data_IF_145310001209
#
_entry.id   IF_145310001209
#
_cell.length_a   1.000
_cell.length_b   1.000
_cell.length_c   1.000
_cell.angle_alpha   90.00
_cell.angle_beta   90.00
_cell.angle_gamma   90.00
#
_symmetry.space_group_name_H-M   'P 1'
#
loop_
_entity.id
_entity.type
_entity.pdbx_description
1 polymer ?
#
# COMPACT_ATOMS: atom_id res chain seq x y z
N UNK A 1 11.47 7.64 3.52
CA UNK A 1 11.29 7.34 4.98
C UNK A 1 11.79 6.93 5.92
N UNK A 2 13.04 7.27 6.63
CA UNK A 2 13.10 6.97 7.46
C UNK A 2 12.10 7.13 9.03
N UNK A 3 12.46 5.72 9.87
CA UNK A 3 11.92 5.30 11.00
C UNK A 3 12.71 6.57 12.23
N UNK A 4 11.58 6.98 12.70
CA UNK A 4 12.06 7.59 13.70
C UNK A 4 13.10 7.23 15.09
N UNK A 5 12.66 6.45 15.28
CA UNK A 5 13.61 5.39 16.63
C UNK A 5 13.60 4.52 15.57
N UNK A 6 15.23 3.33 15.87
CA UNK A 6 14.89 1.73 15.24
C UNK A 6 14.02 0.98 15.84
N UNK A 7 14.03 0.13 14.95
CA UNK A 7 12.58 -0.48 15.05
C UNK A 7 12.82 -2.11 15.96
N UNK A 8 12.17 -1.95 16.45
CA UNK A 8 12.20 -3.15 17.20
C UNK A 8 11.89 -4.61 16.75
N UNK A 9 12.64 -5.88 17.34
CA UNK A 9 12.25 -7.02 16.24
C UNK A 9 11.73 -8.04 16.76
N UNK A 10 11.39 -9.01 16.91
CA UNK A 10 10.62 -10.03 17.72
C UNK A 10 9.72 -11.50 16.50
N UNK A 11 9.36 -12.23 17.26
CA UNK A 11 8.24 -12.98 16.47
C UNK A 11 6.97 -13.29 16.80
N UNK A 12 6.13 -12.89 15.40
CA UNK A 12 4.82 -13.14 15.60
C UNK A 12 4.55 -14.82 16.17
N UNK A 13 3.34 -14.59 17.21
CA UNK A 13 2.66 -15.42 17.69
C UNK A 13 1.41 -15.83 17.03
N UNK A 14 0.22 -14.71 17.03
CA UNK A 14 -0.92 -14.69 16.47
C UNK A 14 -1.20 -13.03 15.78
N UNK A 15 -2.05 -13.00 14.99
CA UNK A 15 -2.84 -11.79 14.86
C UNK A 15 -4.32 -11.95 14.79
N UNK A 16 -5.19 -10.94 15.48
CA UNK A 16 -6.27 -11.34 15.81
C UNK A 16 -7.03 -9.83 15.68
N UNK A 17 -8.46 -10.09 15.46
CA UNK A 17 -9.18 -8.78 15.77
C UNK A 17 -9.25 -7.88 14.76
N UNK A 18 -8.21 -8.54 13.85
CA UNK A 18 -7.55 -7.50 12.60
C UNK A 18 -6.50 -6.31 13.19
N UNK A 19 -6.60 -5.78 14.62
CA UNK A 19 -5.60 -5.03 14.92
C UNK A 19 -5.14 -4.79 15.84
N UNK A 20 -4.85 -6.49 16.21
CA UNK A 20 -3.88 -6.79 17.33
C UNK A 20 -3.13 -8.15 16.66
N UNK A 21 -1.77 -7.79 17.27
CA UNK A 21 -0.69 -9.08 16.96
C UNK A 21 0.04 -9.06 18.09
N UNK A 22 -0.06 -10.41 18.86
CA UNK A 22 0.77 -10.70 19.95
C UNK A 22 2.36 -11.13 19.67
N UNK A 23 3.20 -10.76 19.88
CA UNK A 23 4.60 -11.05 19.48
C UNK A 23 5.63 -11.11 20.76
N UNK A 24 6.39 -12.25 20.79
CA UNK A 24 7.73 -12.52 21.35
C UNK A 24 8.77 -11.33 20.78
N UNK A 25 9.21 -10.58 21.80
CA UNK A 25 10.62 -9.66 21.55
C UNK A 25 11.69 -10.45 21.46
N UNK A 26 12.93 -10.29 20.73
CA UNK A 26 14.18 -10.84 20.68
C UNK A 26 14.62 -11.22 22.12
N UNK A 27 14.50 -10.20 23.12
CA UNK A 27 14.58 -10.20 24.94
C UNK A 27 13.92 -10.82 25.40
N UNK A 28 12.46 -11.81 24.58
CA UNK A 28 11.45 -12.77 25.32
C UNK A 28 10.44 -11.89 26.18
N UNK A 29 10.24 -10.92 26.22
CA UNK A 29 9.12 -10.18 26.20
C UNK A 29 7.55 -10.60 25.01
N UNK A 30 6.44 -10.79 26.01
CA UNK A 30 5.27 -11.16 25.53
C UNK A 30 4.42 -9.63 25.04
N UNK A 31 4.28 -9.17 23.94
CA UNK A 31 4.02 -7.91 23.96
C UNK A 31 2.46 -8.07 23.06
N UNK A 32 1.26 -7.15 23.05
CA UNK A 32 0.47 -7.28 22.26
C UNK A 32 0.34 -5.51 21.35
N UNK A 33 0.87 -5.44 20.26
CA UNK A 33 0.81 -4.57 18.86
C UNK A 33 -0.01 -4.29 18.73
N UNK A 34 -0.39 -2.69 18.00
CA UNK A 34 -1.16 -3.08 16.94
C UNK A 34 -0.70 -3.07 15.13
N UNK A 35 -1.82 -3.72 15.01
CA UNK A 35 -1.38 -3.58 13.41
C UNK A 35 -2.28 -3.31 12.60
N UNK A 36 -1.56 -2.26 12.21
CA UNK A 36 -2.74 -0.92 11.21
C UNK A 36 -2.92 -1.59 10.04
N UNK A 37 -2.47 -2.54 9.67
CA UNK A 37 -3.86 -3.35 8.08
C UNK A 37 -4.68 -4.64 8.68
N UNK A 38 -6.04 -3.64 8.14
CA UNK A 38 -7.41 -4.34 8.36
C UNK A 38 -7.56 -5.46 7.30
N UNK A 39 -6.59 -5.55 5.74
CA UNK A 39 -6.72 -6.54 4.94
C UNK A 39 -6.63 -7.93 5.49
N UNK A 40 -6.81 -8.90 4.47
CA UNK A 40 -6.42 -10.65 4.29
C UNK A 40 -4.93 -10.80 5.04
N UNK A 41 -3.73 -9.63 4.73
CA UNK A 41 -2.83 -10.15 4.77
C UNK A 41 -1.91 -11.20 3.97
N UNK A 42 -2.87 -11.98 3.17
CA UNK A 42 -2.57 -13.44 2.19
C UNK A 42 -0.92 -13.38 2.58
N UNK A 43 -0.81 -14.39 2.51
CA UNK A 43 0.85 -14.69 1.94
C UNK A 43 1.95 -13.80 2.52
N UNK A 44 1.42 -13.02 3.65
CA UNK A 44 2.38 -11.86 4.10
C UNK A 44 2.66 -12.55 5.92
N UNK A 45 2.10 -13.66 6.62
CA UNK A 45 2.52 -13.66 7.75
C UNK A 45 2.29 -15.83 7.50
N UNK A 46 2.96 -16.05 8.73
CA UNK A 46 2.80 -17.39 9.19
C UNK A 46 3.41 -17.15 10.43
N UNK A 47 3.18 -18.48 11.27
CA UNK A 47 3.53 -18.25 12.61
C UNK A 47 4.82 -18.45 13.29
N UNK A 48 5.60 -17.97 13.46
CA UNK A 48 6.85 -17.45 14.13
C UNK A 48 7.32 -16.60 13.13
N UNK A 49 6.59 -15.95 12.09
CA UNK A 49 7.41 -15.05 11.40
C UNK A 49 7.93 -14.16 12.22
N UNK A 50 9.23 -13.20 11.40
CA UNK A 50 10.22 -12.43 11.79
C UNK A 50 9.28 -11.59 11.60
N UNK A 51 9.50 -10.04 13.09
CA UNK A 51 8.58 -8.77 12.15
C UNK A 51 9.69 -7.96 13.08
N UNK A 52 9.00 -6.64 12.58
CA UNK A 52 9.73 -5.02 13.30
C UNK A 52 8.84 -4.53 13.35
N UNK A 53 8.66 -3.95 14.28
CA UNK A 53 7.75 -2.84 15.27
C UNK A 53 8.11 -1.51 15.34
N UNK A 54 7.31 -0.26 15.56
CA UNK A 54 7.80 0.52 16.31
C UNK A 54 7.51 0.77 17.72
N UNK A 55 8.42 1.00 18.60
CA UNK A 55 7.79 1.22 20.04
C UNK A 55 7.42 2.65 20.08
N UNK A 56 6.32 2.51 20.81
CA UNK A 56 5.60 3.95 21.20
C UNK A 56 5.62 4.34 22.78
N UNK A 57 5.90 5.09 23.30
CA UNK A 57 6.29 5.88 24.92
C UNK A 57 4.62 6.98 25.19
N UNK A 58 3.86 6.58 24.35
CA UNK A 58 2.80 7.77 24.63
C UNK A 58 1.80 7.14 25.34
N UNK A 59 1.40 7.33 26.71
CA UNK A 59 0.48 7.12 26.98
C UNK A 59 -0.55 7.17 26.66
N UNK A 60 -1.28 8.17 25.81
CA UNK A 60 -2.50 7.95 25.36
C UNK A 60 -2.55 6.89 24.16
N UNK A 61 -1.58 6.34 23.94
CA UNK A 61 -1.89 4.80 23.11
C UNK A 61 -2.20 3.66 24.04
N UNK A 62 -3.30 3.01 23.63
CA UNK A 62 -3.43 1.74 24.07
C UNK A 62 -2.55 0.68 23.92
N UNK A 63 -1.43 0.88 22.81
CA UNK A 63 -0.61 -0.99 22.82
C UNK A 63 0.55 0.08 22.67
N UNK A 64 1.61 -0.64 23.37
CA UNK A 64 2.92 -0.26 23.04
C UNK A 64 3.42 -0.36 21.81
N UNK A 65 2.99 -0.67 20.67
CA UNK A 65 4.02 -0.83 19.77
C UNK A 65 2.97 -0.84 18.26
N UNK A 66 3.51 -0.24 17.20
CA UNK A 66 2.87 -1.19 15.91
C UNK A 66 3.72 -1.56 14.83
N UNK A 67 3.12 -2.51 14.26
CA UNK A 67 3.72 -3.70 13.44
C UNK A 67 4.01 -3.37 11.81
N UNK A 68 5.67 -3.00 11.80
CA UNK A 68 5.72 -2.09 10.40
C UNK A 68 6.39 -2.58 9.47
N UNK A 69 6.62 -3.97 9.57
CA UNK A 69 7.73 -4.98 8.71
C UNK A 69 7.41 -6.34 8.75
N UNK A 70 7.31 -7.32 8.19
CA UNK A 70 6.79 -8.45 8.38
C UNK A 70 8.05 -9.03 7.31
N UNK A 71 8.99 -10.31 7.43
CA UNK A 71 9.41 -11.77 6.82
C UNK A 71 8.71 -12.57 6.65
N UNK A 72 7.88 -12.55 4.87
CA UNK A 72 7.19 -13.78 4.89
C UNK A 72 7.39 -14.42 5.12
N UNK A 73 6.60 -15.67 4.40
CA UNK A 73 6.80 -17.01 4.40
C UNK A 73 7.76 -17.63 3.26
N UNK A 74 7.65 -16.49 2.04
CA UNK A 74 8.58 -16.77 0.81
C UNK A 74 9.90 -15.87 0.83
N UNK A 75 10.42 -15.88 2.50
CA UNK A 75 11.66 -14.75 2.63
C UNK A 75 11.48 -13.45 1.97
N UNK A 76 10.22 -12.94 1.77
CA UNK A 76 10.78 -11.38 1.21
C UNK A 76 10.28 -10.54 2.41
N UNK A 77 10.66 -9.36 2.20
CA UNK A 77 10.35 -8.30 3.57
C UNK A 77 8.75 -7.44 2.78
N UNK A 78 8.21 -7.47 3.63
CA UNK A 78 6.77 -6.77 3.47
C UNK A 78 6.44 -5.79 4.59
N UNK A 79 6.04 -4.34 3.75
CA UNK A 79 5.47 -3.48 4.86
C UNK A 79 3.80 -3.36 5.13
N UNK A 80 3.45 -4.17 6.19
CA UNK A 80 1.92 -4.33 6.29
C UNK A 80 1.77 -3.26 6.71
N UNK A 81 2.53 -1.71 7.43
CA UNK A 81 1.82 -0.65 7.88
C UNK A 81 1.07 0.29 6.94
N UNK A 82 -0.20 -0.32 6.19
CA UNK A 82 -1.00 0.49 5.14
C UNK A 82 -1.07 2.21 5.29
N UNK A 83 -0.62 2.31 6.21
CA UNK A 83 -0.87 3.86 6.77
C UNK A 83 0.56 4.43 6.24
N UNK A 84 1.57 3.82 6.00
CA UNK A 84 2.89 4.36 5.25
C UNK A 84 2.78 4.51 4.11
N UNK A 85 1.91 3.91 2.57
CA UNK A 85 1.09 3.86 1.54
C UNK A 85 1.70 5.48 1.11
N UNK A 86 0.72 5.88 1.72
CA UNK A 86 0.34 7.28 1.20
C UNK A 86 1.31 8.44 1.55
N UNK A 87 1.93 8.63 2.71
CA UNK A 87 3.43 8.85 2.74
C UNK A 87 4.45 8.57 1.83
N UNK A 88 4.94 7.35 1.50
CA UNK A 88 5.77 7.27 0.74
C UNK A 88 5.63 7.30 -0.69
N UNK A 89 4.28 7.11 -1.01
CA UNK A 89 3.57 8.10 -2.42
C UNK A 89 4.22 9.88 -2.45
N UNK A 90 3.29 9.91 -1.54
CA UNK A 90 3.95 11.79 -1.07
C UNK A 90 5.19 12.56 -1.18
N UNK A 91 5.89 11.66 -0.35
CA UNK A 91 7.78 11.57 -0.61
C UNK A 91 8.52 11.33 -2.32
N UNK A 92 7.65 10.35 -2.73
CA UNK A 92 8.15 10.05 -3.86
C UNK A 92 7.68 11.19 -5.13
N UNK A 93 6.17 11.85 -5.21
CA UNK A 93 5.64 12.54 -5.74
C UNK A 93 6.60 14.07 -5.67
N UNK A 94 6.63 14.85 -4.20
CA UNK A 94 7.54 15.39 -4.22
C UNK A 94 8.92 15.75 -4.54
N UNK A 95 9.70 14.43 -5.04
CA UNK A 95 11.00 14.18 -4.90
C UNK A 95 11.35 13.57 -6.56
N UNK A 96 9.93 13.82 -6.97
CA UNK A 96 10.00 13.56 -8.41
C UNK A 96 10.20 12.11 -9.11
N UNK A 97 10.57 11.88 -8.33
CA UNK A 97 10.84 9.68 -8.53
C UNK A 97 9.85 9.61 -9.47
N UNK A 98 8.29 9.70 -9.02
CA UNK A 98 6.99 9.27 -10.22
C UNK A 98 6.97 10.46 -11.36
N UNK A 99 8.27 9.91 -11.86
CA UNK A 99 8.35 10.91 -13.66
C UNK A 99 6.80 11.21 -13.89
N UNK A 100 6.21 10.32 -14.20
CA UNK A 100 4.65 10.86 -14.98
C UNK A 100 3.99 11.72 -14.52
N UNK A 101 3.82 11.94 -13.17
CA UNK A 101 3.40 12.77 -12.05
C UNK A 101 4.14 14.23 -11.83
N UNK A 102 5.40 13.87 -12.64
CA UNK A 102 6.65 15.37 -12.25
C UNK A 102 5.86 16.56 -12.78
N UNK A 103 6.18 17.70 -11.57
CA UNK A 103 5.69 19.22 -12.82
C UNK A 103 4.52 19.52 -12.57
N UNK A 104 3.62 18.40 -11.52
CA UNK A 104 2.98 19.53 -10.47
C UNK A 104 3.32 21.07 -9.74
N UNK A 105 2.05 21.59 -9.30
CA UNK A 105 2.00 23.14 -9.01
C UNK A 105 1.43 23.01 -7.38
N UNK A 106 0.46 21.94 -7.28
CA UNK A 106 -0.24 22.12 -6.07
C UNK A 106 -0.70 20.96 -5.58
N UNK A 107 -0.10 19.74 -4.54
CA UNK A 107 -0.71 18.54 -3.99
C UNK A 107 -1.48 18.81 -2.83
N UNK A 108 -2.36 18.47 -3.23
CA UNK A 108 -4.02 17.99 -1.95
C UNK A 108 -3.67 16.80 -1.43
N UNK A 109 -4.26 16.58 -0.22
CA UNK A 109 -4.74 15.26 -0.12
C UNK A 109 -6.20 14.75 0.18
N UNK A 110 -6.68 13.67 0.60
CA UNK A 110 -7.72 13.20 0.58
C UNK A 110 -9.00 14.04 0.43
N UNK A 111 -9.01 14.30 -1.22
CA UNK A 111 -9.94 15.17 -1.84
C UNK A 111 -11.24 14.62 -2.06
N UNK A 112 -12.51 15.32 -1.79
CA UNK A 112 -13.57 14.47 -2.25
C UNK A 112 -14.37 14.98 -3.10
N UNK A 113 -14.58 13.84 -3.90
CA UNK A 113 -14.57 14.00 -5.44
C UNK A 113 -15.66 12.42 -5.64
N UNK A 114 -16.34 12.72 -7.17
CA UNK A 114 -17.02 11.95 -7.69
C UNK A 114 -18.84 11.82 -6.90
N UNK A 115 -19.59 10.67 -7.68
CA UNK A 115 -20.82 10.79 -6.96
C UNK A 115 -20.80 9.85 -5.45
N UNK A 116 -20.23 8.73 -5.34
CA UNK A 116 -20.36 7.64 -4.22
C UNK A 116 -19.57 8.09 -3.30
N UNK A 117 -19.42 9.16 -2.55
CA UNK A 117 -18.66 10.37 -1.63
C UNK A 117 -17.19 9.54 -1.53
N UNK A 118 -16.85 9.53 -2.41
CA UNK A 118 -15.48 8.71 -2.42
C UNK A 118 -14.27 10.14 -1.92
N UNK A 119 -13.07 9.99 -1.92
CA UNK A 119 -12.13 10.90 -1.20
C UNK A 119 -10.99 10.36 -2.38
N UNK A 120 -10.16 10.57 -3.24
CA UNK A 120 -9.11 10.46 -3.77
C UNK A 120 -7.68 10.59 -2.56
N UNK A 121 -6.94 9.93 -2.71
CA UNK A 121 -5.73 9.97 -1.73
C UNK A 121 -4.86 11.31 -2.64
N UNK A 122 -4.99 11.44 -3.67
CA UNK A 122 -4.10 12.85 -3.75
C UNK A 122 -4.54 13.95 -5.07
N UNK A 123 -4.57 14.72 -4.96
CA UNK A 123 -5.12 15.37 -6.16
C UNK A 123 -3.99 16.34 -6.22
N UNK A 124 -3.27 16.51 -7.81
CA UNK A 124 -2.11 17.35 -8.27
C UNK A 124 -3.10 18.41 -9.12
N UNK A 125 -2.32 19.32 -8.97
CA UNK A 125 -2.55 20.87 -9.81
C UNK A 125 -1.72 21.04 -10.81
N UNK A 126 -1.73 20.71 -11.96
CA UNK A 126 -0.79 21.28 -13.12
C UNK A 126 -1.80 22.16 -14.18
N UNK A 127 -0.89 23.02 -14.63
CA UNK A 127 -0.98 24.03 -15.81
C UNK A 127 -2.53 23.80 -16.59
N UNK A 128 -1.92 22.45 -17.10
CA UNK A 128 -3.60 21.73 -18.02
C UNK A 128 -4.53 21.02 -17.34
N UNK A 129 -4.59 21.39 -15.92
CA UNK A 129 -5.77 20.92 -15.53
C UNK A 129 -5.31 20.04 -13.67
N UNK A 130 -6.35 19.22 -13.49
CA UNK A 130 -6.34 18.74 -12.47
C UNK A 130 -6.01 16.89 -12.26
N UNK A 131 -5.15 16.35 -11.74
CA UNK A 131 -4.92 14.99 -11.78
C UNK A 131 -5.55 14.20 -10.63
N UNK A 132 -6.18 13.17 -10.58
CA UNK A 132 -6.72 12.49 -9.48
C UNK A 132 -6.07 10.95 -9.35
N UNK A 133 -5.13 10.66 -8.12
CA UNK A 133 -4.23 9.89 -7.87
C UNK A 133 -4.95 8.82 -6.67
N UNK A 134 -5.52 7.90 -7.39
CA UNK A 134 -5.60 6.74 -5.94
C UNK A 134 -4.99 5.71 -5.54
N UNK A 135 -3.95 5.76 -4.40
CA UNK A 135 -2.99 4.61 -4.11
C UNK A 135 -3.84 3.73 -3.54
N UNK A 136 -3.07 2.41 -4.01
CA UNK A 136 -3.45 0.76 -3.48
C UNK A 136 -1.89 -0.05 -2.51
N UNK A 137 -1.70 -0.33 -1.25
CA UNK A 137 -0.49 -0.60 -1.39
C UNK A 137 -1.09 -2.27 -1.28
N UNK A 138 -0.02 -2.69 -2.18
CA UNK A 138 0.38 -4.13 -2.52
C UNK A 138 1.66 -4.74 -1.69
N UNK A 139 1.34 -6.19 -1.15
CA UNK A 139 1.87 -6.46 -0.26
C UNK A 139 1.79 -8.38 -0.17
N UNK A 140 1.01 -8.76 -1.45
CA UNK A 140 0.92 -9.85 -1.90
C UNK A 140 1.72 -10.37 -2.85
N UNK A 141 2.14 -11.61 -2.19
CA UNK A 141 3.23 -12.33 -3.23
C UNK A 141 3.03 -13.77 -3.33
N UNK A 142 3.42 -14.54 -4.25
CA UNK A 142 3.60 -15.97 -4.06
C UNK A 142 4.90 -16.59 -4.19
N UNK A 143 5.02 -17.68 -3.88
CA UNK A 143 6.70 -18.50 -4.04
C UNK A 143 7.46 -18.54 -5.27
N UNK A 144 8.52 -18.32 -5.58
CA UNK A 144 9.00 -18.03 -6.55
C UNK A 144 8.54 -17.60 -7.58
N UNK A 145 7.91 -16.50 -7.26
CA UNK A 145 7.02 -15.74 -8.41
C UNK A 145 7.46 -14.39 -8.12
N UNK A 146 8.05 -13.44 -9.15
CA UNK A 146 8.07 -11.89 -8.75
C UNK A 146 7.35 -10.92 -9.24
N UNK A 147 6.10 -11.42 -9.34
CA UNK A 147 4.96 -10.91 -9.17
C UNK A 147 3.81 -10.76 -8.61
N UNK A 148 3.79 -9.17 -7.79
CA UNK A 148 3.14 -8.73 -6.73
C UNK A 148 1.59 -8.96 -7.69
N UNK A 149 0.72 -8.88 -6.42
CA UNK A 149 -0.86 -9.13 -7.16
C UNK A 149 -1.97 -7.78 -6.04
N UNK A 150 -2.54 -7.77 -6.56
CA UNK A 150 -3.77 -7.39 -6.08
C UNK A 150 -5.22 -6.90 -6.14
N UNK A 151 -6.08 -7.29 -5.55
CA UNK A 151 -5.97 -7.34 -4.20
C UNK A 151 -5.56 -8.87 -3.40
N UNK A 152 -5.76 -8.48 -1.93
CA UNK A 152 -5.53 -9.81 -1.26
C UNK A 152 -6.52 -10.12 -0.52
N UNK A 153 -7.44 -9.60 -0.77
CA UNK A 153 -9.07 -10.06 -0.51
C UNK A 153 -10.46 -9.80 -1.16
N UNK A 154 -11.29 -9.94 -1.28
CA UNK A 154 -12.12 -9.15 -2.08
C UNK A 154 -12.42 -8.06 -1.54
N UNK A 155 -12.89 -6.69 -2.31
CA UNK A 155 -12.80 -5.59 -2.02
C UNK A 155 -13.66 -4.82 -2.82
N UNK A 156 -15.08 -4.23 -1.99
CA UNK A 156 -15.99 -3.89 -3.11
C UNK A 156 -15.94 -2.35 -2.59
N UNK A 157 -14.93 -1.83 -1.91
CA UNK A 157 -14.38 -0.19 -2.12
C UNK A 157 -13.20 -0.14 -3.33
N UNK A 158 -11.91 -1.29 -3.19
CA UNK A 158 -11.43 -1.01 -4.33
C UNK A 158 -11.97 -0.72 -5.84
N UNK A 159 -13.27 -1.61 -6.14
CA UNK A 159 -14.05 -1.67 -7.34
C UNK A 159 -14.98 -0.61 -7.83
N UNK A 160 -15.11 0.32 -6.31
CA UNK A 160 -15.95 1.38 -6.04
C UNK A 160 -15.24 2.99 -6.58
N UNK A 161 -13.97 2.86 -6.33
CA UNK A 161 -13.01 3.70 -6.51
C UNK A 161 -12.30 3.83 -7.97
N UNK A 162 -12.39 2.39 -8.26
CA UNK A 162 -12.10 2.42 -10.09
C UNK A 162 -13.10 2.76 -10.51
N UNK A 163 -14.48 2.91 -10.25
CA UNK A 163 -15.23 3.14 -10.94
C UNK A 163 -15.74 5.15 -10.69
N UNK A 164 -15.60 5.04 -9.51
CA UNK A 164 -14.69 6.88 -9.87
C UNK A 164 -14.20 7.44 -10.62
N UNK A 165 -12.59 6.79 -10.79
CA UNK A 165 -11.74 7.17 -11.40
C UNK A 165 -12.15 7.48 -13.12
N UNK A 166 -12.62 5.97 -13.38
CA UNK A 166 -13.56 5.99 -14.39
C UNK A 166 -14.37 7.18 -14.86
N UNK A 167 -15.07 7.52 -14.19
CA UNK A 167 -15.74 8.73 -14.08
C UNK A 167 -15.34 9.78 -14.24
N UNK A 168 -14.68 10.05 -13.77
CA UNK A 168 -13.29 11.16 -13.89
C UNK A 168 -12.47 11.28 -14.85
N UNK A 169 -12.00 10.20 -15.39
CA UNK A 169 -11.55 9.78 -16.79
C UNK A 169 -12.22 10.16 -17.95
N UNK A 170 -13.85 9.90 -18.15
CA UNK A 170 -14.45 10.06 -19.28
C UNK A 170 -14.95 11.62 -19.07
N UNK A 171 -15.32 12.46 -17.95
CA UNK A 171 -15.40 13.63 -17.74
C UNK A 171 -14.20 14.38 -18.14
N UNK A 172 -12.92 13.55 -18.83
CA UNK A 172 -11.90 14.69 -19.29
C UNK A 172 -10.59 15.19 -17.97
N UNK A 173 -11.00 14.78 -17.13
CA UNK A 173 -9.40 14.94 -15.87
C UNK A 173 -8.91 13.41 -15.74
N UNK A 174 -7.68 13.73 -16.05
CA UNK A 174 -6.67 12.88 -15.76
C UNK A 174 -6.93 12.29 -14.51
N UNK A 175 -6.92 10.46 -14.85
CA UNK A 175 -7.15 9.95 -13.21
C UNK A 175 -6.22 8.57 -13.28
N UNK A 176 -5.64 8.56 -11.87
CA UNK A 176 -4.05 7.61 -12.04
C UNK A 176 -4.99 6.12 -10.62
N UNK A 177 -4.39 5.33 -11.00
CA UNK A 177 -4.36 4.54 -10.41
C UNK A 177 -3.12 4.10 -10.01
N UNK A 178 -2.67 4.01 -8.66
CA UNK A 178 -0.90 3.90 -8.01
C UNK A 178 -0.89 2.80 -7.39
N UNK A 179 -0.31 1.50 -7.93
CA UNK A 179 -0.34 0.74 -6.68
C UNK A 179 1.68 0.91 -6.13
N UNK A 180 1.58 1.48 -5.06
CA UNK A 180 2.56 1.20 -3.87
C UNK A 180 2.74 -0.58 -3.76
N UNK A 181 3.89 -0.74 -4.28
CA UNK A 181 4.16 -2.23 -4.00
C UNK A 181 5.05 -2.39 -2.50
N UNK A 182 4.91 -2.66 -1.87
CA UNK A 182 5.42 -2.61 -0.48
C UNK A 182 5.51 -4.01 -0.25
N UNK A 183 6.56 -4.84 -1.01
CA UNK A 183 7.20 -6.24 -0.90
C UNK A 183 8.59 -6.06 -1.70
N UNK A 184 9.24 -6.93 -0.78
CA UNK A 184 10.88 -6.76 -1.67
C UNK A 184 10.25 -7.82 -3.17
N UNK A 185 11.61 -7.71 -4.03
CA UNK A 185 11.80 -9.34 -5.31
C UNK A 185 11.00 -9.06 -5.82
N UNK A 186 10.13 -7.88 -6.11
CA UNK A 186 8.56 -7.44 -6.87
C UNK A 186 9.31 -7.01 -8.66
N UNK A 187 9.03 -7.73 -9.47
CA UNK A 187 9.52 -7.08 -10.91
C UNK A 187 8.12 -6.74 -11.74
N UNK A 188 7.14 -7.05 -11.17
CA UNK A 188 5.61 -6.75 -12.05
C UNK A 188 4.24 -6.66 -10.84
N UNK A 189 3.67 -6.04 -11.29
CA UNK A 189 2.14 -5.98 -10.64
C UNK A 189 1.11 -6.78 -11.37
N UNK A 190 0.20 -7.42 -10.63
CA UNK A 190 -0.93 -7.85 -11.76
C UNK A 190 -2.08 -7.60 -10.95
N UNK A 191 -3.37 -7.36 -11.46
CA UNK A 191 -4.81 -7.65 -10.52
C UNK A 191 -5.11 -9.09 -10.05
N UNK A 192 -5.53 -9.50 -9.03
CA UNK A 192 -5.29 -10.88 -8.37
C UNK A 192 -6.98 -11.32 -8.72
N UNK A 193 -7.27 -11.85 -10.31
CA UNK A 193 -8.36 -12.10 -10.69
C UNK A 193 -9.00 -13.11 -9.73
N UNK A 194 -8.07 -14.24 -9.69
CA UNK A 194 -8.34 -15.44 -8.75
C UNK A 194 -8.67 -15.16 -7.37
N UNK A 195 -9.11 -13.84 -6.88
CA UNK A 195 -8.94 -13.88 -5.55
C UNK A 195 -10.41 -12.69 -5.61
N UNK A 196 -10.52 -11.17 -6.29
CA UNK A 196 -11.90 -10.48 -6.47
C UNK A 196 -11.77 -10.28 -8.15
N UNK A 197 -12.55 -11.33 -8.60
CA UNK A 197 -12.83 -11.08 -10.54
C UNK A 197 -13.54 -9.67 -10.56
N UNK A 198 -14.26 -8.67 -9.63
CA UNK A 198 -14.94 -8.27 -9.91
C UNK A 198 -14.30 -6.39 -9.83
N UNK A 199 -13.32 -6.70 -8.83
CA UNK A 199 -12.22 -5.67 -9.06
C UNK A 199 -11.47 -5.68 -10.19
N UNK A 200 -11.30 -7.02 -10.27
CA UNK A 200 -10.37 -7.16 -12.17
C UNK A 200 -11.04 -6.48 -13.16
N UNK A 201 -12.53 -6.84 -13.55
CA UNK A 201 -13.52 -6.07 -14.20
C UNK A 201 -13.37 -5.07 -14.21
N UNK A 202 -13.51 -4.40 -13.07
CA UNK A 202 -14.26 -2.89 -12.26
C UNK A 202 -12.24 -2.38 -13.15
N UNK A 203 -10.88 -2.72 -12.95
CA UNK A 203 -10.09 -2.13 -13.42
C UNK A 203 -10.08 -1.95 -14.87
N UNK A 204 -10.28 -3.34 -15.44
CA UNK A 204 -10.67 -3.39 -17.10
C UNK A 204 -11.35 -2.16 -17.96
N UNK A 205 -12.46 -2.16 -17.22
CA UNK A 205 -13.56 -0.96 -17.51
C UNK A 205 -12.72 0.24 -17.29
N UNK A 206 -12.10 0.72 -16.04
CA UNK A 206 -11.47 2.17 -15.68
C UNK A 206 -10.13 2.19 -16.95
N UNK A 207 -9.36 1.34 -17.23
CA UNK A 207 -8.46 1.47 -18.33
C UNK A 207 -9.19 1.79 -20.10
N UNK A 208 -10.23 1.09 -20.22
CA UNK A 208 -11.33 1.38 -20.82
C UNK A 208 -11.98 3.22 -21.46
N UNK A 209 -12.16 3.45 -19.89
CA UNK A 209 -12.38 4.65 -19.56
C UNK A 209 -10.97 6.15 -19.80
N UNK A 210 -9.21 5.28 -20.12
CA UNK A 210 -8.51 6.39 -20.45
C UNK A 210 -7.93 6.49 -19.06
N UNK A 211 -8.48 5.69 -17.86
CA UNK A 211 -7.33 5.36 -16.41
C UNK A 211 -6.32 4.97 -16.49
N UNK A 212 -5.40 5.98 -16.04
CA UNK A 212 -3.90 4.98 -15.94
C UNK A 212 -3.79 4.31 -14.91
N UNK A 213 -2.80 3.56 -15.11
CA UNK A 213 -2.41 2.46 -14.26
C UNK A 213 -0.94 2.43 -14.15
N UNK A 214 -0.49 3.15 -12.83
CA UNK A 214 0.84 2.74 -12.42
C UNK A 214 1.43 1.95 -11.38
N UNK A 215 2.56 1.76 -11.16
CA UNK A 215 3.43 0.95 -10.08
C UNK A 215 4.49 1.45 -10.17
N UNK A 216 4.75 1.43 -8.68
CA UNK A 216 5.96 1.41 -7.96
C UNK A 216 6.40 0.81 -6.91
N UNK A 217 7.26 0.17 -7.16
CA UNK A 217 8.05 -0.85 -6.15
C UNK A 217 8.71 0.29 -5.01
N UNK A 218 8.99 -0.17 -3.54
CA UNK A 218 9.17 0.51 -2.74
C UNK A 218 10.88 -0.17 -2.59
N UNK A 219 11.86 0.23 -1.95
CA UNK A 219 13.24 -0.33 -1.24
C UNK A 219 12.21 -0.21 0.68
N UNK A 220 12.76 -1.30 1.10
CA UNK A 220 12.28 -1.96 2.71
C UNK A 220 13.78 -2.18 3.49
N UNK A 221 13.63 -1.50 4.36
CA UNK A 221 15.09 -2.29 5.53
C UNK A 221 14.23 -1.34 7.12
N UNK A 222 14.65 -1.99 7.84
CA UNK A 222 14.60 -1.69 9.06
C UNK A 222 14.99 -0.28 9.65
N UNK A 223 15.83 0.40 8.91
CA UNK A 223 15.96 2.03 9.02
C UNK A 223 15.19 3.05 8.19
N UNK A 224 14.98 2.47 6.91
CA UNK A 224 13.95 3.63 5.44
C UNK A 224 12.99 2.44 5.32
N UNK A 225 11.87 3.38 4.91
CA UNK A 225 11.50 2.74 3.60
C UNK A 225 11.27 4.18 2.62
N UNK A 226 11.22 3.54 1.10
CA UNK A 226 11.23 4.86 -0.45
C UNK A 226 10.50 4.09 -1.30
N UNK A 227 9.55 4.30 -2.04
CA UNK A 227 9.52 4.36 -3.34
C UNK A 227 10.60 4.46 -4.28
N UNK A 228 11.30 3.44 -4.99
CA UNK A 228 12.73 3.68 -5.52
C UNK A 228 12.14 3.72 -7.29
N UNK A 229 11.94 2.43 -7.67
CA UNK A 229 11.63 2.21 -8.99
C UNK A 229 9.79 1.47 -9.81
N UNK A 230 9.24 2.45 -11.26
CA UNK A 230 8.90 1.81 -12.03
C UNK A 230 8.61 0.56 -11.99
N UNK A 231 7.50 -0.55 -11.79
CA UNK A 231 7.50 -1.60 -11.96
C UNK A 231 6.21 -1.80 -13.16
N UNK A 232 6.30 -2.78 -14.25
CA UNK A 232 5.24 -2.72 -15.04
C UNK A 232 3.83 -3.45 -14.51
N UNK A 233 2.80 -3.10 -14.94
CA UNK A 233 1.52 -3.70 -14.50
C UNK A 233 1.02 -4.22 -15.86
N UNK A 234 0.85 -6.08 -15.19
CA UNK A 234 0.02 -6.37 -15.87
C UNK A 234 -1.19 -6.39 -16.32
N UNK A 235 -1.55 -6.63 -17.42
CA UNK A 235 -3.16 -6.35 -17.75
C UNK A 235 -3.59 -7.32 -18.22
#
# INVERSE_FOLDING_TARGET
MRYPQPLETGTLVRRYKRFFADVLTDGGEPLCIHCPNTGSMLNCMGEGARIWFSRHDDPRRKLPGTWELVQTPHGRLACVNTARANRLVEEALLAGVIAELDGFTALRREVAYGQEKSRVDFQLSFPGGEVYVEVKSVTLGFADDPIAAFPDAVTARGARHLRELAAQARAGVRAVLLYCVNLTDVEAVRAAREIDPAYHAALQDALAAGVEVLAYAAELSAEEIRLARRVPVLL
#
